data_IF_194079851966
#
_entry.id   IF_194079851966
#
_cell.length_a   1.000
_cell.length_b   1.000
_cell.length_c   1.000
_cell.angle_alpha   90.00
_cell.angle_beta   90.00
_cell.angle_gamma   90.00
#
_symmetry.space_group_name_H-M   'P 1'
#
loop_
_entity.id
_entity.type
_entity.pdbx_description
1 polymer ?
#
# COMPACT_ATOMS: atom_id res chain seq x y z
N UNK A 1 -23.91 6.10 13.66
CA UNK A 1 -23.02 5.72 12.69
C UNK A 1 -23.43 6.05 11.49
N UNK A 2 -22.15 6.09 10.08
CA UNK A 2 -22.41 6.58 8.85
C UNK A 2 -23.78 6.74 8.21
N UNK A 3 -24.25 5.15 8.41
CA UNK A 3 -25.19 5.02 7.93
C UNK A 3 -26.74 5.82 8.52
N UNK A 4 -26.84 6.13 9.45
CA UNK A 4 -27.85 6.68 9.73
C UNK A 4 -27.37 8.42 9.95
N UNK A 5 -25.86 8.50 9.67
CA UNK A 5 -26.11 10.10 9.53
C UNK A 5 -26.41 10.62 7.93
N UNK A 6 -26.45 9.80 7.30
CA UNK A 6 -26.49 9.83 5.49
C UNK A 6 -28.27 8.97 5.33
N UNK A 7 -28.78 8.67 5.94
CA UNK A 7 -29.71 7.86 5.55
C UNK A 7 -29.61 6.84 4.59
N UNK A 8 -28.82 5.97 5.07
CA UNK A 8 -28.06 5.32 3.75
C UNK A 8 -28.92 3.50 3.58
N UNK A 9 -29.34 3.20 2.70
CA UNK A 9 -30.30 1.71 2.83
C UNK A 9 -29.63 0.94 3.07
N UNK A 10 -28.05 0.93 3.36
CA UNK A 10 -26.94 -0.01 4.03
C UNK A 10 -25.69 0.44 3.91
N UNK A 11 -24.93 0.04 4.66
CA UNK A 11 -23.18 0.13 4.31
C UNK A 11 -22.31 -0.09 3.07
N UNK A 12 -22.44 0.92 2.35
CA UNK A 12 -22.13 0.49 1.30
C UNK A 12 -20.26 0.58 0.97
N UNK A 13 -19.82 -0.45 0.38
CA UNK A 13 -18.20 -0.15 0.02
C UNK A 13 -17.51 0.37 -0.54
N UNK A 14 -16.48 0.77 -0.14
CA UNK A 14 -15.47 1.91 -0.70
C UNK A 14 -15.85 2.51 -2.07
N UNK A 15 -15.65 3.07 -2.25
CA UNK A 15 -15.86 3.73 -3.83
C UNK A 15 -14.50 3.20 -4.42
N UNK A 16 -13.20 3.81 -3.87
CA UNK A 16 -12.08 3.37 -4.36
C UNK A 16 -11.48 2.04 -4.48
N UNK A 17 -12.02 1.64 -2.95
CA UNK A 17 -11.36 0.00 -3.44
C UNK A 17 -12.56 -0.93 -4.22
N UNK A 18 -13.81 -0.06 -4.55
CA UNK A 18 -14.31 -0.83 -5.99
C UNK A 18 -13.65 -0.79 -7.40
N UNK A 19 -13.42 0.74 -7.38
CA UNK A 19 -12.26 1.23 -8.90
C UNK A 19 -11.23 0.50 -8.66
N UNK A 20 -10.38 0.55 -7.84
CA UNK A 20 -9.13 -0.13 -7.57
C UNK A 20 -9.18 -1.78 -7.85
N UNK A 21 -10.60 -1.92 -7.20
CA UNK A 21 -10.82 -3.67 -7.79
C UNK A 21 -10.63 -4.08 -9.08
N UNK A 22 -11.63 -2.99 -10.01
CA UNK A 22 -12.34 -3.12 -11.35
C UNK A 22 -10.69 -3.28 -12.07
N UNK A 23 -10.34 -1.86 -12.30
CA UNK A 23 -9.06 -1.53 -12.64
C UNK A 23 -7.52 -1.88 -12.19
N UNK A 24 -7.62 -2.87 -11.43
CA UNK A 24 -5.80 -3.29 -10.63
C UNK A 24 -4.82 -1.99 -11.11
N UNK A 25 -3.60 -2.60 -10.44
CA UNK A 25 -2.87 -1.67 -10.48
C UNK A 25 -2.34 -0.93 -9.13
N UNK A 26 -1.37 -0.24 -9.27
CA UNK A 26 -0.43 0.63 -8.22
C UNK A 26 -0.85 1.85 -8.34
N UNK A 27 -0.99 2.55 -6.71
CA UNK A 27 -1.21 3.77 -6.61
C UNK A 27 0.07 4.11 -6.24
N UNK A 28 0.60 5.03 -7.11
CA UNK A 28 1.65 5.78 -6.84
C UNK A 28 1.44 7.58 -5.77
N UNK A 29 2.27 7.64 -4.77
CA UNK A 29 2.03 8.74 -3.91
C UNK A 29 3.56 9.92 -3.84
N UNK A 30 3.21 10.75 -4.63
CA UNK A 30 4.74 11.53 -4.70
C UNK A 30 4.33 12.90 -3.83
N UNK A 31 4.75 13.16 -3.19
CA UNK A 31 4.90 14.64 -2.34
C UNK A 31 5.21 15.83 -3.11
N UNK A 32 4.08 17.17 -3.21
CA UNK A 32 4.30 17.79 -3.43
C UNK A 32 5.17 19.24 -2.99
N UNK A 33 6.32 19.24 -3.72
CA UNK A 33 7.33 20.33 -2.47
C UNK A 33 7.37 21.67 -2.93
N UNK A 34 7.31 22.13 -1.44
CA UNK A 34 7.06 23.95 -1.27
C UNK A 34 8.29 24.20 -0.97
N UNK A 35 9.51 24.96 -1.35
CA UNK A 35 10.36 25.32 -0.99
C UNK A 35 10.20 26.17 0.69
N UNK A 36 9.37 26.72 0.42
CA UNK A 36 9.20 27.88 1.95
C UNK A 36 8.15 26.76 2.82
N UNK A 37 7.87 25.55 2.52
CA UNK A 37 7.25 25.01 3.85
C UNK A 37 8.34 23.86 4.81
N UNK A 38 8.32 24.52 5.57
CA UNK A 38 9.41 23.80 6.12
C UNK A 38 8.89 22.03 6.34
N UNK A 39 9.95 20.93 6.45
CA UNK A 39 9.48 19.77 6.77
C UNK A 39 9.60 18.82 7.94
N UNK A 40 8.73 18.35 8.18
CA UNK A 40 9.08 17.85 9.73
C UNK A 40 10.43 16.71 9.99
N UNK A 41 10.38 15.55 8.90
CA UNK A 41 11.75 15.50 8.81
C UNK A 41 13.03 16.08 7.71
N UNK A 42 13.79 17.20 8.65
CA UNK A 42 14.68 18.02 7.95
C UNK A 42 15.62 17.17 6.71
N UNK A 43 15.77 16.24 6.56
CA UNK A 43 16.89 15.23 5.70
C UNK A 43 16.29 14.93 4.92
N UNK A 44 14.97 15.12 4.67
CA UNK A 44 14.59 14.69 3.01
C UNK A 44 14.41 15.90 2.20
N UNK A 45 15.32 15.88 0.95
CA UNK A 45 15.47 16.92 0.17
C UNK A 45 15.26 16.50 -1.00
N UNK A 46 14.98 15.50 -1.63
CA UNK A 46 14.36 14.89 -2.57
C UNK A 46 12.94 13.87 -2.64
N UNK A 47 12.10 14.08 -3.63
CA UNK A 47 10.61 13.27 -2.95
C UNK A 47 10.64 11.90 -2.51
N UNK A 48 9.78 11.74 -2.05
CA UNK A 48 9.93 10.02 -1.88
C UNK A 48 8.73 9.37 -2.04
N UNK A 49 8.69 8.29 -3.00
CA UNK A 49 7.55 8.21 -3.92
C UNK A 49 7.06 6.74 -3.39
N UNK A 50 5.92 6.77 -2.84
CA UNK A 50 5.62 5.41 -2.11
C UNK A 50 4.34 4.94 -3.40
N UNK A 51 4.68 3.63 -3.73
CA UNK A 51 4.04 2.90 -5.01
C UNK A 51 3.30 1.51 -4.19
N UNK A 52 1.58 1.98 -3.66
CA UNK A 52 1.04 0.82 -3.07
C UNK A 52 0.51 -0.18 -3.90
N UNK A 53 0.49 -1.54 -3.00
CA UNK A 53 0.00 -2.45 -3.75
C UNK A 53 -1.49 -2.92 -3.58
N UNK A 54 -2.42 -2.26 -4.82
CA UNK A 54 -3.81 -1.95 -4.21
C UNK A 54 -4.80 -3.17 -4.33
N UNK A 55 -4.32 -4.17 -3.68
CA UNK A 55 -5.04 -5.71 -3.82
C UNK A 55 -4.98 -6.23 -2.85
N UNK A 56 -5.51 -7.25 -2.00
CA UNK A 56 -5.99 -8.56 -1.61
C UNK A 56 -5.54 -7.78 0.07
N UNK A 57 -4.59 -8.94 0.71
CA UNK A 57 -4.46 -8.43 2.08
C UNK A 57 -5.67 -8.27 2.75
N UNK A 58 -5.13 -7.13 3.66
CA UNK A 58 -5.80 -6.71 5.22
C UNK A 58 -7.47 -6.17 4.41
N UNK A 59 -7.34 -5.76 3.19
CA UNK A 59 -8.30 -5.22 2.76
C UNK A 59 -9.54 -6.00 1.77
N UNK A 60 -9.01 -7.13 1.62
CA UNK A 60 -9.77 -8.56 1.55
C UNK A 60 -10.08 -9.79 2.21
N UNK A 61 -9.18 -9.52 3.44
CA UNK A 61 -9.62 -9.85 4.59
C UNK A 61 -11.23 -10.90 4.89
N UNK A 62 -11.23 -11.93 5.58
CA UNK A 62 -12.40 -11.86 6.48
C UNK A 62 -12.03 -12.77 7.74
N UNK A 63 -12.51 -11.70 8.83
CA UNK A 63 -12.37 -11.92 10.13
C UNK A 63 -13.34 -12.08 10.72
N UNK A 64 -13.28 -12.59 11.85
CA UNK A 64 -14.32 -13.35 12.91
C UNK A 64 -14.04 -13.13 14.37
N UNK A 65 -14.89 -12.97 15.51
CA UNK A 65 -14.96 -12.92 16.80
C UNK A 65 -15.46 -14.88 17.16
N UNK A 66 -14.21 -15.15 18.17
CA UNK A 66 -13.98 -16.64 18.37
C UNK A 66 -14.91 -16.27 19.38
N UNK A 67 -15.40 -17.44 19.83
CA UNK A 67 -16.59 -16.75 21.05
C UNK A 67 -16.29 -17.71 22.32
N UNK A 68 -15.43 -18.84 22.07
CA UNK A 68 -14.69 -19.43 23.52
C UNK A 68 -13.40 -20.59 22.75
N UNK A 69 -13.31 -21.69 23.46
CA UNK A 69 -12.48 -22.47 23.36
C UNK A 69 -12.87 -23.40 21.84
N UNK A 70 -11.75 -23.87 21.17
CA UNK A 70 -11.97 -24.69 19.57
C UNK A 70 -10.75 -24.12 18.75
N UNK A 71 -10.62 -24.84 17.79
CA UNK A 71 -9.48 -25.05 16.72
C UNK A 71 -9.57 -24.00 15.77
N UNK A 72 -9.04 -23.82 15.41
CA UNK A 72 -8.72 -22.46 14.31
C UNK A 72 -7.99 -23.05 13.16
N UNK A 73 -8.56 -23.38 11.92
CA UNK A 73 -7.86 -23.94 10.91
C UNK A 73 -7.91 -23.49 9.78
N UNK A 74 -6.79 -23.33 8.85
CA UNK A 74 -6.65 -23.02 7.05
C UNK A 74 -6.73 -24.70 6.30
N UNK A 75 -7.84 -24.19 5.30
CA UNK A 75 -8.36 -25.30 4.76
C UNK A 75 -8.44 -25.13 3.16
N UNK A 76 -7.46 -25.26 2.44
CA UNK A 76 -7.49 -25.16 0.53
C UNK A 76 -7.79 -26.02 0.22
N UNK A 77 -8.76 -26.34 -0.72
CA UNK A 77 -9.03 -27.35 -1.35
C UNK A 77 -8.64 -27.01 -2.77
N UNK A 78 -8.38 -27.45 -3.86
CA UNK A 78 -8.22 -27.47 -4.92
C UNK A 78 -8.86 -28.52 -6.17
N UNK A 79 -9.15 -27.74 -6.76
CA UNK A 79 -10.05 -28.32 -8.09
C UNK A 79 -9.59 -29.91 -8.42
N UNK A 80 -8.28 -30.29 -8.30
CA UNK A 80 -7.63 -31.57 -9.03
C UNK A 80 -7.92 -32.66 -7.58
N UNK A 81 -8.77 -32.36 -6.46
CA UNK A 81 -9.11 -32.84 -4.88
C UNK A 81 -8.08 -32.89 -3.90
N UNK A 82 -6.53 -32.09 -4.35
CA UNK A 82 -6.04 -31.67 -3.41
C UNK A 82 -6.40 -31.10 -2.76
N UNK A 83 -5.39 -31.50 -1.34
CA UNK A 83 -5.86 -30.80 0.11
C UNK A 83 -4.83 -29.80 0.92
N UNK A 84 -4.54 -28.56 1.36
CA UNK A 84 -3.80 -28.17 2.71
C UNK A 84 -4.55 -27.82 3.70
N UNK A 85 -3.94 -28.26 4.45
CA UNK A 85 -4.89 -28.27 5.48
C UNK A 85 -3.41 -27.67 6.90
N UNK A 86 -3.88 -26.58 7.37
CA UNK A 86 -2.78 -25.87 8.78
C UNK A 86 -3.79 -25.75 10.03
N UNK A 87 -3.32 -26.02 10.80
CA UNK A 87 -3.95 -25.57 12.32
C UNK A 87 -2.95 -24.11 12.59
N UNK A 88 -4.07 -23.38 12.98
CA UNK A 88 -3.60 -21.49 13.05
C UNK A 88 -3.52 -21.79 14.22
N UNK A 89 -3.98 -22.00 15.15
CA UNK A 89 -4.43 -21.78 16.89
C UNK A 89 -5.25 -22.78 17.03
N UNK A 90 -5.09 -23.49 18.75
CA UNK A 90 -5.73 -23.83 19.26
C UNK A 90 -6.47 -22.72 20.57
N UNK A 91 -7.47 -22.32 20.60
CA UNK A 91 -8.45 -21.32 21.66
C UNK A 91 -8.39 -21.70 22.81
N UNK A 92 -8.42 -21.40 24.00
CA UNK A 92 -8.50 -21.80 25.49
C UNK A 92 -9.61 -21.12 26.30
N UNK A 93 -9.92 -19.65 24.77
CA UNK A 93 -10.80 -18.83 25.75
C UNK A 93 -11.62 -18.01 24.05
N UNK A 94 -12.21 -17.01 24.49
CA UNK A 94 -12.69 -15.99 23.19
C UNK A 94 -11.35 -15.56 22.41
N UNK A 95 -11.44 -15.02 21.69
CA UNK A 95 -10.28 -14.24 20.66
C UNK A 95 -11.05 -13.64 19.68
N UNK A 96 -9.64 -13.54 18.82
CA UNK A 96 -10.07 -13.43 17.62
C UNK A 96 -9.58 -13.90 16.18
N UNK A 97 -9.33 -14.20 14.69
CA UNK A 97 -9.22 -14.97 14.15
C UNK A 97 -9.62 -13.55 12.76
N UNK A 98 -8.60 -13.95 11.68
CA UNK A 98 -8.70 -13.12 10.05
C UNK A 98 -7.84 -13.94 9.47
N UNK A 99 -8.07 -14.29 7.96
CA UNK A 99 -7.45 -14.90 7.13
C UNK A 99 -7.56 -13.74 5.71
N UNK A 100 -6.22 -14.12 4.86
CA UNK A 100 -6.02 -13.23 4.12
C UNK A 100 -5.41 -13.58 2.77
N UNK A 101 -5.05 -12.73 1.45
CA UNK A 101 -4.89 -13.57 0.41
C UNK A 101 -4.25 -12.58 -0.57
N UNK A 102 -3.14 -13.00 -1.62
CA UNK A 102 -2.91 -12.52 -2.54
C UNK A 102 -2.59 -13.70 -3.64
N UNK A 103 -2.32 -12.94 -5.22
CA UNK A 103 -2.38 -14.13 -6.51
C UNK A 103 -0.75 -13.59 -6.99
N UNK A 104 -0.21 -14.01 -7.19
CA UNK A 104 1.15 -14.08 -8.23
C UNK A 104 0.63 -13.02 -9.18
N UNK A 105 -0.53 -13.29 -9.82
CA UNK A 105 -0.39 -12.42 -10.60
C UNK A 105 -0.77 -10.89 -11.02
N UNK A 106 -1.52 -10.85 -9.23
CA UNK A 106 -1.56 -9.16 -8.98
C UNK A 106 0.03 -8.81 -8.73
N UNK A 107 0.79 -9.59 -8.25
CA UNK A 107 2.19 -9.07 -7.55
C UNK A 107 3.11 -9.29 -8.43
N UNK A 108 2.28 -9.61 -9.50
CA UNK A 108 3.63 -9.30 -10.82
C UNK A 108 3.72 -7.99 -11.34
N UNK A 109 1.60 -8.05 -11.74
CA UNK A 109 1.56 -6.17 -12.35
C UNK A 109 2.18 -5.07 -11.44
N UNK A 110 2.42 -5.41 -10.02
CA UNK A 110 2.65 -4.40 -8.93
C UNK A 110 4.49 -4.02 -8.98
N UNK A 111 4.92 -5.26 -9.66
CA UNK A 111 6.56 -5.58 -9.58
C UNK A 111 6.14 -4.72 -10.83
N UNK A 112 6.03 -5.41 -12.25
CA UNK A 112 6.53 -4.49 -13.53
C UNK A 112 5.87 -2.39 -13.43
N UNK A 113 4.79 -2.23 -12.88
CA UNK A 113 4.38 -1.19 -12.60
C UNK A 113 5.69 -0.59 -11.64
N UNK A 114 6.19 -0.87 -10.47
CA UNK A 114 7.01 -0.21 -9.88
C UNK A 114 8.20 0.37 -10.24
N UNK A 115 8.60 -0.57 -11.49
CA UNK A 115 9.89 -0.84 -12.08
C UNK A 115 9.98 0.00 -12.99
N UNK A 116 8.77 0.25 -13.78
CA UNK A 116 8.70 1.05 -14.82
C UNK A 116 8.66 2.60 -14.20
N UNK A 117 7.75 2.57 -13.44
CA UNK A 117 7.81 4.45 -12.72
C UNK A 117 8.75 4.37 -12.30
N UNK A 118 9.71 3.48 -11.52
CA UNK A 118 11.16 3.89 -11.05
C UNK A 118 12.08 4.38 -12.31
N UNK A 119 12.47 3.31 -13.29
CA UNK A 119 12.95 4.30 -14.66
C UNK A 119 12.35 5.21 -14.74
N UNK A 120 10.98 5.66 -14.72
CA UNK A 120 10.58 6.88 -15.48
C UNK A 120 11.36 8.35 -14.60
N UNK A 121 11.06 7.21 -13.33
CA UNK A 121 11.42 8.90 -12.82
C UNK A 121 13.01 8.81 -12.10
N UNK A 122 13.62 7.92 -13.19
CA UNK A 122 14.77 8.18 -12.69
C UNK A 122 15.75 7.48 -10.91
N UNK A 123 14.61 7.25 -10.54
CA UNK A 123 15.22 6.63 -9.00
C UNK A 123 15.47 5.18 -8.92
N UNK A 124 16.16 5.09 -7.47
CA UNK A 124 16.15 3.80 -7.47
C UNK A 124 15.11 2.99 -6.47
N UNK A 125 14.93 1.70 -6.68
CA UNK A 125 13.56 1.29 -6.19
C UNK A 125 13.95 0.33 -4.68
N UNK A 126 13.04 0.49 -3.90
CA UNK A 126 12.77 -0.40 -2.68
C UNK A 126 11.78 -1.50 -2.45
N UNK A 127 11.79 -2.59 -2.47
CA UNK A 127 10.25 -3.31 -1.68
C UNK A 127 10.95 -3.72 -0.68
N UNK A 128 9.79 -3.41 0.46
CA UNK A 128 9.93 -3.54 1.55
C UNK A 128 8.74 -5.10 2.24
N UNK A 129 9.11 -5.92 2.44
CA UNK A 129 8.53 -6.67 3.36
C UNK A 129 8.47 -7.42 4.50
N UNK A 130 8.38 -8.45 5.65
CA UNK A 130 8.39 -9.08 6.55
C UNK A 130 8.65 -10.17 6.53
N UNK A 131 9.36 -10.57 5.46
CA UNK A 131 9.70 -12.32 5.23
C UNK A 131 10.09 -13.48 5.96
N UNK A 132 11.45 -12.59 6.75
CA UNK A 132 11.63 -12.99 7.87
C UNK A 132 10.90 -14.14 9.02
N UNK A 133 9.33 -13.58 8.88
CA UNK A 133 8.07 -13.94 9.36
C UNK A 133 7.30 -14.45 8.81
N UNK A 134 6.87 -13.42 7.47
CA UNK A 134 5.93 -14.25 6.68
C UNK A 134 6.63 -15.09 5.54
N UNK A 135 7.62 -16.00 6.03
CA UNK A 135 8.08 -17.13 5.14
C UNK A 135 7.72 -17.18 3.79
N UNK A 136 6.55 -17.77 3.28
CA UNK A 136 5.88 -18.14 2.01
C UNK A 136 5.29 -16.79 1.84
N UNK A 137 4.56 -16.10 2.55
CA UNK A 137 3.32 -15.32 2.20
C UNK A 137 4.34 -13.65 1.76
N UNK A 138 5.30 -13.24 2.50
CA UNK A 138 6.00 -12.35 2.14
C UNK A 138 6.97 -12.73 1.14
N UNK A 139 7.53 -14.14 1.08
CA UNK A 139 8.76 -14.36 0.68
C UNK A 139 8.33 -14.54 -0.73
N UNK A 140 7.42 -14.86 -1.28
CA UNK A 140 6.69 -14.86 -2.42
C UNK A 140 6.44 -13.47 -2.91
N UNK A 141 6.06 -12.33 -2.54
CA UNK A 141 6.87 -11.18 -2.90
C UNK A 141 8.17 -10.56 -3.25
N UNK A 142 8.68 -11.09 -2.40
CA UNK A 142 10.42 -10.89 -2.64
C UNK A 142 10.68 -11.86 -4.02
N UNK A 143 10.62 -12.56 -3.94
CA UNK A 143 11.19 -13.89 -5.13
C UNK A 143 10.57 -13.31 -6.45
N UNK A 144 9.28 -13.05 -6.84
CA UNK A 144 8.56 -12.76 -8.01
C UNK A 144 9.33 -10.78 -8.40
N UNK A 145 9.31 -10.39 -7.13
CA UNK A 145 10.01 -9.04 -7.66
C UNK A 145 11.56 -9.27 -8.04
N UNK A 146 12.11 -10.13 -7.23
CA UNK A 146 13.57 -10.61 -7.96
C UNK A 146 13.91 -11.18 -9.48
N UNK A 147 13.23 -12.26 -9.10
CA UNK A 147 13.24 -13.34 -10.50
C UNK A 147 12.72 -11.95 -11.88
N UNK A 148 11.70 -10.92 -11.76
CA UNK A 148 11.33 -9.76 -13.16
C UNK A 148 12.60 -9.06 -13.02
N UNK A 149 13.09 -8.46 -11.73
CA UNK A 149 14.23 -7.65 -11.56
C UNK A 149 15.51 -8.34 -12.75
N UNK A 150 15.72 -9.27 -12.47
CA UNK A 150 17.01 -9.95 -13.18
C UNK A 150 16.81 -10.26 -14.20
N UNK A 151 15.48 -10.83 -14.68
CA UNK A 151 15.33 -10.91 -16.09
C UNK A 151 15.12 -10.04 -17.11
N UNK A 152 14.42 -9.02 -16.43
CA UNK A 152 14.25 -8.05 -17.39
C UNK A 152 14.09 -6.25 -17.38
N UNK A 153 14.62 -5.99 -15.84
CA UNK A 153 14.77 -4.85 -15.62
C UNK A 153 16.36 -4.48 -14.99
N UNK A 154 17.05 -5.23 -14.85
CA UNK A 154 18.42 -4.85 -14.62
C UNK A 154 19.22 -4.53 -15.54
N UNK A 155 19.53 -4.69 -16.18
CA UNK A 155 20.04 -4.24 -17.36
C UNK A 155 19.81 -2.63 -17.39
N UNK A 156 18.44 -2.02 -17.38
CA UNK A 156 17.97 -1.01 -17.69
C UNK A 156 18.20 -0.50 -16.37
N UNK A 157 18.06 -0.81 -15.29
CA UNK A 157 18.62 0.00 -14.35
C UNK A 157 20.00 0.42 -14.34
N UNK A 158 20.75 -0.58 -14.67
CA UNK A 158 22.27 -0.22 -14.18
C UNK A 158 22.76 0.85 -15.16
N UNK A 159 21.86 0.63 -16.82
CA UNK A 159 22.10 1.78 -17.42
C UNK A 159 21.38 3.33 -17.01
N UNK A 160 20.63 3.53 -16.08
CA UNK A 160 20.23 4.31 -15.95
C UNK A 160 21.29 4.97 -14.21
N UNK A 161 22.07 3.83 -13.56
CA UNK A 161 22.83 3.77 -12.42
C UNK A 161 22.06 3.93 -11.66
N UNK A 162 21.04 3.13 -11.60
CA UNK A 162 19.71 3.20 -10.41
C UNK A 162 19.73 1.73 -9.86
N UNK A 163 19.30 1.11 -8.80
CA UNK A 163 19.37 -0.39 -8.51
C UNK A 163 17.84 -0.76 -7.75
N UNK A 164 17.77 -1.61 -7.64
CA UNK A 164 16.63 -2.39 -6.88
C UNK A 164 16.61 -2.81 -5.67
N UNK A 165 16.92 -2.85 -4.84
CA UNK A 165 16.26 -3.44 -3.68
C UNK A 165 15.57 -4.10 -2.48
N UNK A 166 15.61 -5.04 -2.11
CA UNK A 166 14.64 -6.25 -0.79
C UNK A 166 15.44 -5.68 0.04
N UNK A 167 14.32 -4.92 1.36
CA UNK A 167 14.56 -4.52 2.32
C UNK A 167 13.52 -5.26 3.29
N UNK A 168 13.74 -5.48 4.77
CA UNK A 168 13.17 -5.38 5.70
C UNK A 168 11.94 -4.34 5.98
N UNK A 169 10.93 -4.48 6.06
CA UNK A 169 9.99 -3.23 6.46
C UNK A 169 10.61 -2.10 7.63
N UNK A 170 11.25 -3.14 8.66
CA UNK A 170 11.56 -2.31 9.92
C UNK A 170 12.68 -1.46 9.46
N UNK A 171 14.04 -2.25 8.84
CA UNK A 171 15.65 -1.49 7.98
C UNK A 171 14.81 -0.58 6.90
N UNK A 172 13.83 -0.45 6.18
CA UNK A 172 13.07 0.45 5.36
C UNK A 172 12.71 1.58 5.54
N UNK A 173 11.90 1.65 6.91
CA UNK A 173 11.56 2.86 7.74
C UNK A 173 12.72 3.63 8.48
N UNK A 174 13.88 2.82 8.75
CA UNK A 174 14.36 3.33 9.43
C UNK A 174 15.97 4.23 8.54
N UNK A 175 16.22 3.68 6.89
CA UNK A 175 16.16 3.83 6.29
C UNK A 175 16.07 5.21 5.42
N UNK A 176 14.63 4.81 5.39
CA UNK A 176 13.66 6.53 4.90
C UNK A 176 13.71 7.35 5.50
N UNK A 177 13.89 7.38 7.23
CA UNK A 177 14.15 8.59 8.03
C UNK A 177 15.70 9.33 8.09
N UNK A 178 16.76 8.37 7.75
CA UNK A 178 17.80 8.95 7.68
C UNK A 178 18.26 9.33 6.25
N UNK A 179 17.89 9.06 5.49
CA UNK A 179 17.23 9.44 3.55
C UNK A 179 17.66 10.81 3.55
N UNK A 180 18.18 11.27 2.03
CA UNK A 180 17.59 12.34 1.89
C UNK A 180 16.47 12.53 0.86
N UNK A 181 15.60 11.15 1.35
CA UNK A 181 14.76 10.98 -0.30
C UNK A 181 15.13 10.55 -1.23
N UNK A 182 14.41 10.47 -2.77
CA UNK A 182 15.16 9.88 -3.75
C UNK A 182 14.82 8.71 -4.28
N UNK A 183 13.56 8.24 -4.12
CA UNK A 183 13.66 6.57 -4.32
C UNK A 183 11.90 6.55 -4.48
N UNK A 184 11.99 5.54 -4.85
CA UNK A 184 10.37 4.49 -5.03
C UNK A 184 10.07 3.78 -4.29
N UNK A 185 9.74 3.59 -3.03
CA UNK A 185 9.16 2.74 -1.83
C UNK A 185 7.83 2.03 -2.81
N UNK A 186 8.18 0.34 -2.96
CA UNK A 186 6.65 -0.32 -3.44
C UNK A 186 6.67 -0.46 -2.17
N UNK A 187 5.42 -0.64 -1.49
CA UNK A 187 5.03 -1.34 -0.31
C UNK A 187 3.72 -1.89 -0.70
N UNK A 188 3.64 -3.07 0.15
CA UNK A 188 2.26 -3.75 0.07
C UNK A 188 0.74 -2.75 0.70
N UNK A 189 -0.36 -3.16 0.36
CA UNK A 189 -1.11 -2.73 0.75
C UNK A 189 -1.07 -1.84 1.69
N UNK A 190 -1.58 -2.40 2.95
CA UNK A 190 -0.92 -1.89 4.28
C UNK A 190 -0.33 -0.94 4.48
N UNK A 191 1.35 -1.12 4.11
CA UNK A 191 2.31 -0.42 4.32
C UNK A 191 2.05 0.70 3.59
N UNK A 192 2.04 1.02 2.05
CA UNK A 192 1.64 1.76 0.99
C UNK A 192 0.70 2.92 2.08
N UNK A 193 -0.38 2.42 2.89
CA UNK A 193 -1.41 3.15 3.31
C UNK A 193 -0.98 4.01 4.29
N UNK A 194 0.00 3.39 5.38
CA UNK A 194 0.59 4.00 6.66
C UNK A 194 1.63 4.66 6.16
N UNK A 195 2.18 4.33 5.45
CA UNK A 195 3.41 5.00 4.68
C UNK A 195 3.28 5.98 4.04
N UNK A 196 2.38 6.58 3.38
CA UNK A 196 2.13 7.39 2.11
C UNK A 196 1.44 8.58 2.94
N UNK A 197 0.67 8.52 4.27
CA UNK A 197 0.13 9.74 5.08
C UNK A 197 1.50 10.10 6.03
N UNK A 198 2.39 9.11 6.15
CA UNK A 198 3.86 9.60 7.15
C UNK A 198 4.56 10.51 6.54
N UNK A 199 4.89 9.71 5.18
CA UNK A 199 5.06 10.75 4.04
C UNK A 199 4.71 12.41 4.02
N UNK A 200 3.51 12.34 3.60
CA UNK A 200 2.85 13.22 3.53
C UNK A 200 3.14 14.52 4.25
N UNK A 201 2.66 13.85 5.70
CA UNK A 201 3.18 14.80 6.95
C UNK A 201 4.68 15.18 6.99
N UNK A 202 5.41 13.85 6.51
CA UNK A 202 6.71 14.64 7.06
C UNK A 202 7.14 16.01 5.75
N UNK A 203 6.65 15.89 4.80
CA UNK A 203 6.62 16.74 3.62
C UNK A 203 5.82 18.02 3.92
N UNK A 204 5.16 17.91 5.04
CA UNK A 204 4.34 18.84 5.54
C UNK A 204 2.73 19.46 5.85
N UNK A 205 1.96 18.39 4.69
CA UNK A 205 0.90 18.17 4.66
C UNK A 205 0.07 17.20 3.81
N UNK A 206 -0.86 16.40 4.66
CA UNK A 206 -1.75 15.06 2.79
C UNK A 206 -2.48 16.05 1.86
N UNK A 207 -2.18 17.51 2.08
CA UNK A 207 -2.83 18.43 1.23
C UNK A 207 -1.73 18.13 0.46
N UNK A 208 -0.29 18.12 0.60
CA UNK A 208 0.98 18.85 -0.52
C UNK A 208 1.38 16.85 -1.15
N UNK A 209 0.25 15.69 -1.20
CA UNK A 209 0.64 14.56 -2.28
C UNK A 209 -0.15 14.66 -2.76
N UNK A 210 0.24 14.06 -4.24
CA UNK A 210 -0.52 13.63 -5.15
C UNK A 210 -0.69 11.92 -5.21
N UNK A 211 -1.63 11.30 -5.57
CA UNK A 211 -1.86 9.64 -5.54
C UNK A 211 -2.88 9.64 -7.04
N UNK A 212 -1.90 8.89 -7.59
CA UNK A 212 -2.41 8.40 -9.18
C UNK A 212 -2.37 6.65 -8.70
N UNK A 213 -3.32 6.00 -9.33
CA UNK A 213 -2.99 4.58 -9.85
C UNK A 213 -2.53 4.59 -11.56
N UNK A 214 -2.15 3.56 -11.49
CA UNK A 214 -1.25 3.28 -12.71
C UNK A 214 -1.75 1.73 -13.39
N UNK A 215 -2.51 1.57 -14.19
CA UNK A 215 -2.89 0.26 -14.66
C UNK A 215 -1.84 -0.79 -15.32
N UNK A 216 -2.32 -2.15 -15.26
CA UNK A 216 -0.81 -2.48 -16.02
C UNK A 216 -0.94 -2.88 -17.57
N UNK A 217 -1.92 -1.96 -17.76
CA UNK A 217 -2.03 -1.91 -19.42
C UNK A 217 -1.28 -0.86 -20.36
N UNK A 218 -0.45 0.06 -18.59
CA UNK A 218 0.30 0.95 -19.45
C UNK A 218 -0.36 2.67 -19.59
N UNK A 219 -1.33 2.56 -19.47
CA UNK A 219 -1.91 3.73 -20.66
C UNK A 219 -3.41 3.94 -19.63
N UNK A 220 -3.87 3.25 -18.55
CA UNK A 220 -4.85 3.52 -17.97
C UNK A 220 -4.35 4.31 -16.54
N UNK A 221 -5.21 5.67 -16.21
CA UNK A 221 -4.42 6.09 -14.84
C UNK A 221 -6.10 6.53 -14.35
N UNK A 222 -5.79 6.32 -13.10
CA UNK A 222 -6.60 7.48 -12.35
C UNK A 222 -6.27 8.29 -11.10
N UNK A 223 -6.35 9.64 -11.14
CA UNK A 223 -5.76 10.64 -10.55
C UNK A 223 -7.02 11.50 -9.12
N UNK A 224 -6.16 10.91 -7.98
CA UNK A 224 -7.18 11.42 -6.92
C UNK A 224 -6.44 12.21 -6.01
N UNK A 225 -6.61 13.07 -5.12
CA UNK A 225 -6.26 13.88 -3.71
C UNK A 225 -5.79 12.22 -3.36
N UNK A 226 -4.67 12.20 -2.02
CA UNK A 226 -4.68 11.54 -0.98
C UNK A 226 -5.02 11.72 -0.15
N UNK A 227 -5.49 12.43 0.09
CA UNK A 227 -6.55 12.48 1.64
C UNK A 227 -7.76 12.26 1.31
N UNK A 228 -8.65 12.35 2.65
CA UNK A 228 -10.19 11.85 2.31
C UNK A 228 -10.91 13.01 2.47
N UNK A 229 -12.26 12.99 2.85
CA UNK A 229 -13.30 14.37 2.48
C UNK A 229 -12.75 15.34 3.67
N UNK A 230 -11.33 15.60 4.58
CA UNK A 230 -11.68 16.54 5.64
C UNK A 230 -13.17 16.90 6.21
N UNK A 231 -13.56 15.35 7.14
CA UNK A 231 -14.80 15.51 7.66
C UNK A 231 -14.75 16.62 8.73
N UNK A 232 -13.66 16.94 9.27
CA UNK A 232 -13.42 18.02 10.51
C UNK A 232 -13.80 19.05 9.58
N UNK A 233 -13.59 19.57 8.72
CA UNK A 233 -13.86 21.67 8.46
C UNK A 233 -15.20 21.12 7.90
N UNK A 234 -15.60 19.85 7.34
CA UNK A 234 -16.81 20.14 6.62
C UNK A 234 -17.88 20.39 7.88
N UNK A 235 -17.86 19.89 9.01
CA UNK A 235 -18.47 19.70 10.30
C UNK A 235 -18.52 21.31 10.84
N UNK A 236 -17.38 22.29 10.73
CA UNK A 236 -17.03 23.73 11.33
C UNK A 236 -17.88 24.47 10.01
N UNK A 237 -17.81 24.20 8.92
CA UNK A 237 -18.23 24.77 7.68
C UNK A 237 -19.88 24.57 7.74
N UNK A 238 -20.40 23.58 8.11
CA UNK A 238 -22.26 23.01 8.53
C UNK A 238 -22.18 24.11 9.68
N UNK A 239 -21.46 24.77 10.59
CA UNK A 239 -21.84 25.56 11.39
C UNK A 239 -21.88 27.05 11.22
N UNK A 240 -21.80 27.47 9.69
CA UNK A 240 -21.01 28.48 9.40
C UNK A 240 -19.92 29.12 9.52
N UNK A 241 -18.61 28.41 10.24
CA UNK A 241 -17.44 28.62 10.97
C UNK A 241 -16.44 28.42 9.30
N UNK A 242 -15.76 29.45 9.35
CA UNK A 242 -14.07 29.62 8.38
C UNK A 242 -13.89 28.17 8.68
N UNK A 243 -13.38 27.90 7.51
CA UNK A 243 -12.35 27.00 7.35
C UNK A 243 -10.95 26.99 6.72
N UNK A 244 -9.89 27.00 7.00
CA UNK A 244 -8.62 26.53 5.93
C UNK A 244 -8.26 25.54 5.55
N UNK A 245 -8.91 24.75 4.70
CA UNK A 245 -8.72 23.77 4.03
C UNK A 245 -7.58 23.66 2.80
N UNK A 246 -6.99 22.90 2.69
CA UNK A 246 -5.65 23.02 1.24
C UNK A 246 -6.77 22.71 0.35
N UNK A 247 -6.95 23.22 -1.20
CA UNK A 247 -7.51 22.38 -2.24
C UNK A 247 -6.71 21.48 -2.88
#
# INVERSE_FOLDING_TARGET
>A
KRVEEFNLKQMWKSPNGTIRNILGGTVFREAIICKNIPRLVTGWEKPIIIGRHAHGDQYKATDFVVPGKGKLELIFTGENGDSIKHTVHEYKGSGVALAMYNTDESIIDFAHSSFKYALDRNYPLYLSTKNTILKKYDGRFKDIFQDIYDREYKGKFEAKKIWYEHRLIDDMVAYCMKSEGGFVWACKNYDGDVQSDSVAQGYGSLGLMTSVLICPDGKTVEAEAAHGTVTRHYRQYQKGQETSTNP
#
